data_IF_211023865674
#
_entry.id   IF_211023865674
#
_cell.length_a   1.000
_cell.length_b   1.000
_cell.length_c   1.000
_cell.angle_alpha   90.00
_cell.angle_beta   90.00
_cell.angle_gamma   90.00
#
_symmetry.space_group_name_H-M   'P 1'
#
loop_
_entity.id
_entity.type
_entity.pdbx_description
1 polymer ?
#
# COMPACT_ATOMS: atom_id res chain seq x y z
N UNK A 1 27.37 -58.80 -10.79
CA UNK A 1 25.96 -58.11 -11.08
C UNK A 1 25.24 -57.27 -9.94
N UNK A 2 25.83 -57.81 -8.70
CA UNK A 2 24.80 -57.10 -7.47
C UNK A 2 25.80 -55.78 -7.72
N UNK A 3 27.13 -55.28 -7.94
CA UNK A 3 27.47 -54.23 -7.57
C UNK A 3 27.19 -53.39 -8.66
N UNK A 4 27.11 -53.70 -9.95
CA UNK A 4 26.08 -52.63 -11.14
C UNK A 4 24.97 -52.38 -10.39
N UNK A 5 24.21 -53.10 -9.84
CA UNK A 5 22.71 -53.01 -9.14
C UNK A 5 22.74 -52.01 -8.06
N UNK A 6 23.66 -51.67 -7.48
CA UNK A 6 23.56 -50.30 -6.39
C UNK A 6 24.14 -49.25 -7.21
N UNK A 7 25.29 -49.10 -8.13
CA UNK A 7 25.27 -47.89 -9.06
C UNK A 7 24.22 -47.56 -9.70
N UNK A 8 23.21 -48.74 -10.16
CA UNK A 8 22.27 -47.90 -10.88
C UNK A 8 21.18 -47.20 -9.66
N UNK A 9 20.99 -47.81 -8.62
CA UNK A 9 20.37 -47.52 -7.82
C UNK A 9 20.65 -46.32 -7.01
N UNK A 10 21.85 -45.86 -7.35
CA UNK A 10 22.29 -44.61 -6.40
C UNK A 10 22.08 -43.66 -7.59
N UNK A 11 22.62 -43.82 -8.84
CA UNK A 11 22.00 -43.04 -9.92
C UNK A 11 20.55 -42.23 -9.89
N UNK A 12 19.90 -43.70 -10.01
CA UNK A 12 18.56 -43.42 -9.99
C UNK A 12 17.76 -42.59 -9.02
N UNK A 13 18.52 -42.49 -7.70
CA UNK A 13 18.00 -41.63 -6.39
C UNK A 13 18.21 -40.23 -6.36
N UNK A 14 19.68 -40.43 -7.25
CA UNK A 14 20.11 -38.44 -7.83
C UNK A 14 18.97 -37.85 -8.78
N UNK A 15 18.42 -38.80 -9.83
CA UNK A 15 16.91 -37.93 -10.92
C UNK A 15 16.36 -37.48 -10.08
N UNK A 16 15.75 -37.26 -8.87
CA UNK A 16 14.60 -36.52 -8.09
C UNK A 16 14.57 -35.69 -8.10
N UNK A 17 14.14 -35.16 -8.99
CA UNK A 17 14.21 -33.76 -9.88
C UNK A 17 13.94 -32.73 -8.68
N UNK A 18 13.79 -31.50 -8.26
CA UNK A 18 13.46 -30.41 -7.48
C UNK A 18 12.16 -29.71 -8.79
N UNK A 19 11.08 -30.15 -8.23
CA UNK A 19 9.77 -29.19 -8.94
C UNK A 19 10.13 -28.19 -8.53
N UNK A 20 10.07 -27.18 -9.68
CA UNK A 20 10.17 -25.97 -9.22
C UNK A 20 8.79 -25.47 -8.36
N UNK A 21 8.92 -24.54 -7.22
CA UNK A 21 7.47 -24.05 -7.07
C UNK A 21 6.59 -23.27 -7.90
N UNK A 22 5.43 -23.51 -7.86
CA UNK A 22 4.46 -23.25 -8.55
C UNK A 22 3.37 -21.74 -8.69
N UNK A 23 4.07 -21.33 -7.30
CA UNK A 23 3.21 -20.19 -7.04
C UNK A 23 4.20 -19.17 -6.54
N UNK A 24 4.93 -19.03 -7.85
CA UNK A 24 5.73 -17.68 -8.00
C UNK A 24 5.28 -16.73 -8.95
N UNK A 25 3.89 -17.17 -9.96
CA UNK A 25 4.15 -16.04 -11.10
C UNK A 25 2.58 -15.79 -10.76
N UNK A 26 2.32 -14.49 -11.22
CA UNK A 26 0.94 -13.93 -10.91
C UNK A 26 -0.27 -14.43 -11.87
N UNK A 27 -0.90 -14.37 -11.50
CA UNK A 27 -2.18 -14.40 -13.18
C UNK A 27 -2.32 -15.52 -13.60
N UNK A 28 -1.91 -16.61 -12.98
CA UNK A 28 -1.45 -17.84 -13.44
C UNK A 28 -2.96 -18.77 -14.26
N UNK A 29 -4.01 -18.03 -14.05
CA UNK A 29 -5.27 -18.25 -15.09
C UNK A 29 -5.92 -17.11 -15.85
N UNK A 30 -4.39 -16.53 -16.12
CA UNK A 30 -5.47 -15.37 -17.21
C UNK A 30 -5.49 -15.36 -18.57
N UNK A 31 -5.34 -16.43 -19.38
CA UNK A 31 -5.52 -17.37 -19.99
C UNK A 31 -7.09 -17.98 -20.23
N UNK A 32 -7.48 -18.09 -19.41
CA UNK A 32 -9.04 -18.86 -19.24
C UNK A 32 -10.08 -17.60 -19.00
N UNK A 33 -9.60 -16.25 -18.83
CA UNK A 33 -10.38 -15.91 -18.19
C UNK A 33 -10.32 -14.36 -19.13
N UNK A 34 -11.12 -14.34 -20.32
CA UNK A 34 -11.26 -13.18 -21.08
C UNK A 34 -12.94 -12.33 -20.86
N UNK A 35 -12.47 -10.87 -20.52
CA UNK A 35 -13.23 -10.07 -20.36
C UNK A 35 -13.89 -10.09 -18.96
N UNK A 36 -13.14 -10.79 -17.97
CA UNK A 36 -14.17 -10.25 -16.66
C UNK A 36 -14.26 -8.94 -16.16
N UNK A 37 -15.64 -8.28 -15.85
CA UNK A 37 -16.36 -7.21 -15.50
C UNK A 37 -15.89 -7.21 -14.15
N UNK A 38 -14.99 -5.69 -13.32
CA UNK A 38 -14.80 -5.63 -12.16
C UNK A 38 -16.31 -5.86 -11.46
N UNK A 39 -16.13 -6.45 -10.36
CA UNK A 39 -17.19 -6.39 -9.26
C UNK A 39 -17.29 -5.25 -8.71
N UNK A 40 -16.74 -4.84 -8.27
CA UNK A 40 -16.22 -3.73 -7.30
C UNK A 40 -15.91 -2.64 -7.52
N UNK A 41 -16.65 -1.57 -8.00
CA UNK A 41 -16.01 -0.14 -8.29
C UNK A 41 -16.37 0.43 -6.93
N UNK A 42 -14.99 0.08 -6.03
CA UNK A 42 -15.23 1.16 -4.72
C UNK A 42 -14.47 2.37 -5.08
N UNK A 43 -15.23 3.50 -4.98
CA UNK A 43 -13.93 4.74 -4.48
C UNK A 43 -14.05 5.22 -3.44
N UNK A 44 -12.72 5.99 -2.97
CA UNK A 44 -11.90 6.48 -1.77
C UNK A 44 -13.27 7.23 -1.44
N UNK A 45 -13.71 7.08 -0.23
CA UNK A 45 -14.30 8.15 0.25
C UNK A 45 -14.24 8.52 1.62
N UNK A 46 -14.49 10.10 1.98
CA UNK A 46 -13.91 10.21 3.53
C UNK A 46 -14.03 9.82 4.31
N UNK A 47 -13.72 9.70 5.61
CA UNK A 47 -14.07 9.15 7.78
C UNK A 47 -13.50 10.61 7.99
N UNK A 48 -13.74 9.84 9.05
CA UNK A 48 -13.26 11.05 10.28
C UNK A 48 -11.71 10.93 10.52
N UNK A 49 -11.13 12.04 11.13
CA UNK A 49 -9.63 12.31 10.99
C UNK A 49 -8.95 12.75 9.79
N UNK A 50 -9.68 12.09 8.48
CA UNK A 50 -8.73 12.53 7.08
C UNK A 50 -8.49 13.61 6.84
N UNK A 51 -7.90 14.01 6.21
CA UNK A 51 -7.53 15.89 5.88
C UNK A 51 -7.19 16.04 4.12
N UNK A 52 -8.14 16.61 4.18
CA UNK A 52 -8.60 17.35 2.70
C UNK A 52 -7.75 18.49 2.41
N UNK A 53 -6.86 18.82 1.18
CA UNK A 53 -7.33 20.25 0.86
C UNK A 53 -7.99 20.48 -0.25
N UNK A 54 -8.66 21.96 0.05
CA UNK A 54 -9.41 22.79 -0.85
C UNK A 54 -9.10 23.89 -1.44
N UNK A 55 -9.31 23.85 -2.57
CA UNK A 55 -8.70 25.00 -3.91
C UNK A 55 -10.01 25.26 -4.38
N UNK A 56 -10.56 26.67 -4.30
CA UNK A 56 -11.38 27.65 -4.99
C UNK A 56 -10.87 28.72 -5.90
N UNK A 57 -11.04 28.23 -6.94
CA UNK A 57 -10.73 28.93 -8.12
C UNK A 57 -11.96 30.19 -8.35
N UNK A 58 -11.88 31.67 -8.75
CA UNK A 58 -12.71 32.35 -9.24
C UNK A 58 -12.30 33.70 -9.75
N UNK A 59 -12.98 34.17 -10.88
CA UNK A 59 -12.53 35.33 -11.74
C UNK A 59 -12.03 36.50 -10.73
N UNK A 60 -13.14 36.57 -9.42
CA UNK A 60 -12.82 37.26 -8.57
C UNK A 60 -11.97 37.14 -7.51
N UNK A 61 -10.42 37.95 -7.77
CA UNK A 61 -9.26 37.80 -6.98
C UNK A 61 -9.37 38.31 -5.43
N UNK A 62 -10.61 39.08 -5.41
CA UNK A 62 -10.64 39.22 -3.64
C UNK A 62 -11.51 37.94 -2.64
N UNK A 63 -12.23 37.34 -3.77
CA UNK A 63 -12.81 36.42 -2.95
C UNK A 63 -11.80 34.96 -2.99
N UNK A 64 -10.86 34.26 -3.96
CA UNK A 64 -10.18 33.82 -3.58
C UNK A 64 -9.06 34.11 -2.42
N UNK A 65 -8.58 35.11 -1.48
CA UNK A 65 -8.26 35.25 -0.39
C UNK A 65 -9.03 34.70 0.76
N UNK A 66 -10.99 34.77 0.31
CA UNK A 66 -11.05 34.28 1.67
C UNK A 66 -11.58 32.74 1.81
N UNK A 67 -11.57 32.11 0.72
CA UNK A 67 -12.02 30.68 0.98
C UNK A 67 -10.93 30.03 0.83
N UNK A 68 -9.46 30.45 -0.18
CA UNK A 68 -8.25 29.81 -0.09
C UNK A 68 -7.29 29.67 1.38
N UNK A 69 -7.75 28.75 2.22
CA UNK A 69 -6.64 29.28 3.31
C UNK A 69 -5.07 29.66 3.18
N UNK A 70 -4.56 30.83 3.44
CA UNK A 70 -3.12 31.07 3.44
C UNK A 70 -2.17 30.08 3.94
N UNK A 71 -1.24 29.63 2.44
CA UNK A 71 -0.21 28.84 3.21
C UNK A 71 0.39 30.02 4.11
N UNK A 72 0.86 29.74 5.48
CA UNK A 72 1.68 30.56 6.56
C UNK A 72 2.86 29.90 6.51
N UNK A 73 4.03 30.44 5.13
CA UNK A 73 5.12 29.91 5.42
C UNK A 73 5.48 30.12 6.99
N UNK A 74 6.17 28.90 7.61
CA UNK A 74 6.46 28.65 9.03
C UNK A 74 7.81 29.14 9.15
N UNK A 75 8.56 29.53 8.02
CA UNK A 75 9.57 30.73 8.51
C UNK A 75 9.45 31.74 9.29
N UNK A 76 9.97 32.08 10.53
CA UNK A 76 10.24 33.45 11.41
C UNK A 76 8.62 33.47 11.94
N UNK A 77 8.33 32.76 12.93
CA UNK A 77 7.83 33.06 14.55
C UNK A 77 9.01 33.59 15.48
N UNK A 78 9.43 34.93 14.89
CA UNK A 78 9.94 35.80 15.57
C UNK A 78 8.90 36.99 16.24
N UNK A 79 8.17 36.94 17.37
CA UNK A 79 7.37 37.69 18.06
C UNK A 79 8.03 39.16 17.73
N UNK A 80 8.16 39.92 16.94
CA UNK A 80 8.21 41.73 16.89
C UNK A 80 8.78 42.11 15.50
N UNK A 81 8.56 42.01 14.74
CA UNK A 81 8.96 43.03 13.57
C UNK A 81 7.74 43.17 12.47
N UNK A 82 8.03 44.85 12.54
CA UNK A 82 7.30 45.09 11.45
C UNK A 82 7.33 44.49 9.95
N UNK A 83 6.34 44.25 9.62
CA UNK A 83 6.66 44.04 8.10
C UNK A 83 6.99 45.19 6.92
N UNK A 84 8.23 44.96 6.93
CA UNK A 84 8.34 45.86 5.62
C UNK A 84 8.51 44.73 4.14
N UNK A 85 7.66 45.31 3.26
CA UNK A 85 8.12 44.37 1.86
C UNK A 85 9.31 44.37 0.84
N UNK A 86 10.01 43.43 1.47
CA UNK A 86 11.60 43.53 0.98
C UNK A 86 11.62 42.54 -0.29
N UNK A 87 11.41 43.12 -1.50
CA UNK A 87 11.68 42.39 -2.36
C UNK A 87 13.12 41.76 -2.91
N UNK A 88 13.32 40.51 -2.51
CA UNK A 88 14.62 39.92 -2.27
C UNK A 88 14.60 38.82 -3.34
N UNK A 89 15.23 39.29 -4.47
CA UNK A 89 15.02 38.21 -5.50
C UNK A 89 16.62 37.28 -5.16
N UNK A 90 16.25 35.71 -4.91
CA UNK A 90 17.27 34.58 -4.54
C UNK A 90 16.79 33.61 -4.17
N UNK A 91 16.70 32.47 -4.62
CA UNK A 91 16.32 31.46 -4.00
C UNK A 91 15.33 30.79 -3.78
N UNK A 92 14.76 30.52 -4.83
CA UNK A 92 13.32 29.27 -4.72
C UNK A 92 14.04 27.95 -4.62
N UNK A 93 14.65 28.06 -3.56
CA UNK A 93 14.70 26.42 -2.98
C UNK A 93 13.49 25.89 -1.88
N UNK A 94 12.88 24.97 -2.63
CA UNK A 94 11.44 24.52 -2.08
C UNK A 94 11.16 24.58 -0.95
N UNK A 95 10.20 25.42 0.28
CA UNK A 95 9.62 25.47 0.94
C UNK A 95 8.05 25.07 0.61
N UNK A 96 8.51 23.48 0.45
CA UNK A 96 6.78 23.44 0.08
C UNK A 96 6.01 23.89 1.78
N UNK A 97 5.16 25.32 0.78
CA UNK A 97 4.08 25.55 2.07
C UNK A 97 3.64 24.21 2.40
N UNK A 98 2.96 24.44 3.79
CA UNK A 98 2.10 23.06 4.50
C UNK A 98 1.14 24.12 3.96
N UNK A 99 0.67 23.48 3.12
CA UNK A 99 -0.76 23.88 2.57
C UNK A 99 -1.70 23.12 3.98
N UNK A 100 -2.87 24.45 4.55
CA UNK A 100 -3.66 24.39 5.93
C UNK A 100 -5.08 23.10 5.04
N UNK A 101 -4.47 22.01 5.68
CA UNK A 101 -5.49 20.72 5.42
C UNK A 101 -6.86 21.32 6.33
N UNK A 102 -8.06 20.94 5.73
CA UNK A 102 -9.27 20.59 6.26
C UNK A 102 -9.18 19.18 7.00
N UNK A 103 -9.64 18.85 8.36
CA UNK A 103 -9.71 17.95 9.27
C UNK A 103 -11.38 17.58 9.03
N UNK A 104 -11.75 16.15 8.95
CA UNK A 104 -12.72 15.94 8.90
C UNK A 104 -13.01 15.55 10.45
N UNK A 105 -14.09 15.82 10.75
CA UNK A 105 -14.15 15.93 12.58
C UNK A 105 -14.71 14.56 12.90
N UNK A 106 -14.92 14.24 14.07
CA UNK A 106 -15.95 13.12 14.62
C UNK A 106 -16.88 12.69 13.97
N UNK A 107 -17.73 13.86 13.53
CA UNK A 107 -19.38 13.79 13.40
C UNK A 107 -19.37 13.52 11.59
N UNK A 108 -18.13 13.76 10.89
CA UNK A 108 -17.90 13.82 9.32
C UNK A 108 -18.27 14.95 9.10
N UNK A 109 -18.00 16.06 9.42
CA UNK A 109 -17.71 17.38 8.91
C UNK A 109 -16.84 18.18 9.15
N UNK A 110 -16.55 18.77 8.43
CA UNK A 110 -15.27 19.98 7.91
C UNK A 110 -15.76 21.64 8.05
N UNK A 111 -15.21 22.04 9.00
CA UNK A 111 -14.89 23.83 9.10
C UNK A 111 -14.39 24.38 7.99
N UNK A 112 -16.01 24.65 6.73
CA UNK A 112 -15.47 25.65 6.02
C UNK A 112 -15.78 27.37 5.85
N UNK A 113 -14.81 28.45 5.13
CA UNK A 113 -15.12 29.71 5.59
C UNK A 113 -16.35 29.59 5.34
N UNK A 114 -17.03 30.76 5.67
CA UNK A 114 -18.28 30.90 4.99
C UNK A 114 -19.49 30.66 5.59
N UNK A 115 -19.28 28.78 4.96
CA UNK A 115 -20.23 28.21 5.11
C UNK A 115 -21.03 27.35 6.47
N UNK A 116 -19.49 27.62 7.64
CA UNK A 116 -19.41 26.93 8.71
C UNK A 116 -18.97 25.15 8.11
N UNK A 117 -20.05 24.42 9.23
CA UNK A 117 -19.80 23.14 9.49
C UNK A 117 -20.68 22.43 7.87
N UNK A 118 -19.50 21.46 7.87
CA UNK A 118 -20.21 21.18 6.04
C UNK A 118 -20.12 19.89 6.21
N UNK A 119 -21.13 18.27 6.60
CA UNK A 119 -20.78 17.34 6.31
C UNK A 119 -20.27 16.51 4.92
N UNK A 120 -19.22 15.92 5.11
CA UNK A 120 -18.40 14.96 4.09
C UNK A 120 -17.84 13.87 4.01
N UNK A 121 -18.61 13.11 5.23
CA UNK A 121 -18.31 11.53 5.77
C UNK A 121 -19.15 11.23 4.86
N UNK A 122 -18.21 10.01 4.40
CA UNK A 122 -18.87 9.22 2.74
C UNK A 122 -18.71 9.52 1.55
N UNK A 123 -18.54 10.78 1.63
CA UNK A 123 -18.54 11.74 0.05
C UNK A 123 -16.90 11.14 -0.17
N UNK A 124 -16.79 10.94 -2.12
CA UNK A 124 -15.65 11.11 -2.16
C UNK A 124 -15.12 12.48 -3.10
N UNK A 125 -13.55 12.81 -2.67
CA UNK A 125 -13.04 13.98 -2.83
C UNK A 125 -14.07 14.86 -4.41
N UNK A 126 -14.56 14.46 -5.22
CA UNK A 126 -15.60 14.83 -6.38
C UNK A 126 -16.84 15.23 -6.22
N UNK A 127 -16.99 14.45 -5.34
CA UNK A 127 -18.37 14.81 -4.51
C UNK A 127 -18.56 16.07 -3.77
N UNK A 128 -17.67 16.08 -2.87
CA UNK A 128 -16.94 17.29 -1.92
C UNK A 128 -16.99 18.64 -2.92
N UNK A 129 -16.22 18.25 -3.80
CA UNK A 129 -16.19 19.34 -4.79
C UNK A 129 -17.29 19.75 -5.27
N UNK A 130 -18.42 18.93 -5.89
CA UNK A 130 -19.70 19.23 -6.24
C UNK A 130 -20.76 20.27 -5.51
N UNK A 131 -20.65 19.27 -4.43
CA UNK A 131 -20.85 19.75 -3.31
C UNK A 131 -20.79 21.37 -2.73
N UNK A 132 -20.35 21.18 -2.67
CA UNK A 132 -19.28 22.86 -2.03
C UNK A 132 -19.25 24.13 -3.26
N UNK A 133 -19.33 23.70 -4.26
CA UNK A 133 -20.22 24.09 -5.51
C UNK A 133 -21.16 24.59 -5.68
N UNK A 134 -22.11 23.89 -5.67
CA UNK A 134 -23.60 24.24 -5.61
C UNK A 134 -23.97 24.72 -4.48
N UNK A 135 -22.83 24.51 -3.16
CA UNK A 135 -23.56 25.81 -1.69
C UNK A 135 -22.97 26.90 -1.98
N UNK A 136 -22.11 27.18 -2.76
CA UNK A 136 -21.35 28.95 -2.64
C UNK A 136 -22.09 29.35 -3.64
N UNK A 137 -22.91 28.85 -5.04
CA UNK A 137 -23.89 29.24 -6.02
C UNK A 137 -24.74 29.70 -5.26
N UNK A 138 -25.74 28.49 -4.10
CA UNK A 138 -26.98 28.67 -3.61
C UNK A 138 -26.92 29.47 -3.32
N UNK A 139 -25.97 30.24 -1.92
CA UNK A 139 -26.09 31.46 -1.18
C UNK A 139 -25.38 32.67 -2.05
N UNK A 140 -25.14 32.62 -3.34
CA UNK A 140 -24.86 34.04 -4.22
C UNK A 140 -23.20 34.52 -3.65
N UNK A 141 -22.55 33.80 -3.07
CA UNK A 141 -21.09 33.69 -2.93
C UNK A 141 -20.17 34.14 -3.66
N UNK A 142 -20.39 33.15 -4.81
CA UNK A 142 -19.89 33.09 -6.06
C UNK A 142 -20.55 32.69 -7.28
N UNK A 143 -20.33 33.03 -8.34
CA UNK A 143 -21.16 32.82 -9.22
C UNK A 143 -20.58 31.72 -10.41
N UNK A 144 -19.35 31.73 -10.59
CA UNK A 144 -18.89 30.47 -11.35
C UNK A 144 -17.74 29.57 -9.92
N UNK A 145 -17.43 28.98 -9.57
CA UNK A 145 -16.87 28.88 -8.63
C UNK A 145 -16.01 27.27 -9.35
N UNK A 146 -14.76 27.16 -9.65
CA UNK A 146 -13.68 26.15 -9.65
C UNK A 146 -13.26 25.25 -8.31
N UNK A 147 -14.47 23.87 -7.95
CA UNK A 147 -13.68 23.66 -6.74
C UNK A 147 -12.57 22.63 -6.80
N UNK A 148 -11.43 22.65 -6.36
CA UNK A 148 -10.73 21.31 -6.73
C UNK A 148 -10.80 20.25 -5.37
N UNK A 149 -10.72 19.76 -4.73
CA UNK A 149 -10.60 18.84 -3.65
C UNK A 149 -9.36 17.66 -3.46
N UNK A 150 -8.27 17.48 -3.00
CA UNK A 150 -7.36 16.45 -2.91
C UNK A 150 -7.08 15.83 -1.89
N UNK A 151 -7.23 14.77 -1.55
CA UNK A 151 -6.46 14.15 -0.39
C UNK A 151 -5.03 14.48 0.30
N UNK A 152 -5.01 14.44 1.40
CA UNK A 152 -3.64 15.51 2.11
C UNK A 152 -2.85 14.01 2.82
N UNK A 153 -3.29 13.18 3.45
CA UNK A 153 -3.03 12.10 4.53
C UNK A 153 -3.55 10.55 4.02
N UNK A 154 -4.01 10.73 2.84
CA UNK A 154 -4.41 9.28 2.37
C UNK A 154 -3.70 7.94 2.33
N UNK A 155 -3.45 6.98 3.20
CA UNK A 155 -1.91 6.39 2.79
C UNK A 155 -2.57 4.71 3.29
N UNK A 156 -1.80 3.73 2.93
CA UNK A 156 -1.87 2.28 3.21
C UNK A 156 -0.85 2.18 3.77
N UNK A 157 -0.80 0.99 4.77
CA UNK A 157 0.59 0.54 5.16
C UNK A 157 1.14 -1.08 4.11
N UNK A 158 1.73 -1.31 3.95
CA UNK A 158 2.62 -2.39 3.06
C UNK A 158 3.48 -3.59 4.08
N UNK A 159 3.72 -4.46 4.94
CA UNK A 159 4.39 -5.12 5.78
C UNK A 159 4.43 -6.61 5.16
N UNK A 160 5.68 -7.04 6.16
CA UNK A 160 6.11 -8.25 5.29
C UNK A 160 7.00 -8.68 4.35
N UNK A 161 6.71 -9.69 3.53
CA UNK A 161 8.05 -9.72 3.16
C UNK A 161 7.45 -9.52 1.47
N UNK A 162 7.99 -7.57 1.44
CA UNK A 162 8.07 -6.69 0.36
C UNK A 162 9.55 -6.08 -0.08
N UNK A 163 9.78 -5.68 -0.46
CA UNK A 163 11.06 -5.43 -0.89
C UNK A 163 11.45 -4.00 -0.15
N UNK A 164 9.80 -3.06 0.14
CA UNK A 164 10.29 -1.85 0.73
C UNK A 164 9.09 -1.62 1.65
N UNK A 165 8.78 -2.14 2.62
CA UNK A 165 8.03 -2.38 3.82
C UNK A 165 8.14 -0.84 4.62
N UNK A 166 6.45 -0.59 4.69
CA UNK A 166 6.43 0.79 4.95
C UNK A 166 5.28 1.31 4.46
N UNK A 167 4.70 2.89 4.92
CA UNK A 167 3.63 3.25 4.29
C UNK A 167 3.93 3.84 3.27
N UNK A 168 2.86 3.78 2.52
CA UNK A 168 2.87 4.39 1.29
C UNK A 168 1.41 5.23 1.00
N UNK A 169 1.61 6.37 0.54
CA UNK A 169 0.46 7.59 0.15
C UNK A 169 0.26 7.52 -1.20
N UNK A 170 -1.58 7.39 -1.17
CA UNK A 170 -2.50 7.00 -2.30
C UNK A 170 -2.48 8.56 -2.72
N UNK A 171 -2.47 8.46 -4.00
CA UNK A 171 -2.72 10.07 -4.79
C UNK A 171 -3.26 9.81 -5.49
N UNK A 172 -4.33 8.69 -6.22
CA UNK A 172 -5.25 8.66 -7.14
C UNK A 172 -6.57 8.02 -6.56
N UNK A 173 -7.50 7.94 -6.41
CA UNK A 173 -8.98 7.55 -6.42
C UNK A 173 -9.29 5.91 -6.32
N UNK A 174 -8.73 5.52 -7.42
CA UNK A 174 -8.90 3.90 -7.61
C UNK A 174 -7.54 3.52 -7.44
N UNK A 175 -6.77 3.26 -6.01
CA UNK A 175 -5.37 2.68 -5.69
C UNK A 175 -5.86 1.26 -5.59
N UNK A 176 -4.85 0.27 -5.96
CA UNK A 176 -5.46 -1.53 -5.80
C UNK A 176 -4.18 -1.65 -5.08
N UNK A 177 -4.55 -3.27 -4.65
CA UNK A 177 -3.60 -3.77 -4.14
C UNK A 177 -2.37 -4.01 -4.73
N UNK A 178 -2.88 -3.83 -6.03
CA UNK A 178 -1.12 -4.17 -7.08
C UNK A 178 -0.65 -2.82 -7.13
N UNK A 179 -0.82 -1.65 -7.21
CA UNK A 179 -0.48 -0.34 -6.77
C UNK A 179 0.28 -1.02 -5.62
N UNK A 180 -0.29 -0.74 -4.27
CA UNK A 180 0.46 -0.48 -3.27
C UNK A 180 1.94 -1.88 -3.63
N UNK A 181 1.78 -2.45 -4.31
CA UNK A 181 2.75 -4.17 -3.91
C UNK A 181 3.70 -3.22 -5.00
N UNK A 182 3.36 -2.53 -6.12
CA UNK A 182 4.23 -2.12 -7.31
C UNK A 182 5.11 -1.15 -6.25
N UNK A 183 4.22 -0.06 -5.62
CA UNK A 183 4.93 0.81 -4.91
C UNK A 183 6.05 0.41 -3.70
N UNK A 184 5.65 -0.86 -3.10
CA UNK A 184 6.89 -1.78 -1.97
C UNK A 184 7.98 -2.11 -2.76
N UNK A 185 7.83 -2.30 -4.50
CA UNK A 185 8.73 -2.83 -5.04
C UNK A 185 9.51 -4.03 -5.24
N UNK A 186 7.62 -4.86 -5.26
CA UNK A 186 6.73 -6.19 -5.82
C UNK A 186 7.27 -6.63 -4.33
N UNK A 187 6.92 -8.04 -4.24
CA UNK A 187 6.87 -9.41 -3.32
C UNK A 187 8.57 -9.49 -3.49
N UNK A 188 9.38 -9.77 -2.17
CA UNK A 188 10.45 -10.70 -2.62
C UNK A 188 10.17 -11.85 -2.53
N UNK A 189 11.29 -13.04 -2.82
CA UNK A 189 10.95 -14.42 -3.71
C UNK A 189 10.35 -15.34 -2.25
N UNK A 190 10.41 -14.57 -1.24
CA UNK A 190 10.25 -15.53 0.23
C UNK A 190 8.37 -15.35 0.27
N UNK A 191 8.17 -14.37 -0.59
CA UNK A 191 6.71 -13.95 -0.17
C UNK A 191 5.51 -14.73 -0.54
N UNK A 192 4.61 -15.19 0.04
CA UNK A 192 3.40 -16.02 -0.49
C UNK A 192 2.34 -15.37 -1.51
N UNK A 193 2.71 -15.39 -2.71
CA UNK A 193 1.37 -14.54 -3.50
C UNK A 193 0.14 -15.06 -3.47
N UNK A 194 -0.11 -16.22 -2.93
CA UNK A 194 -1.38 -16.68 -3.05
C UNK A 194 -1.97 -16.46 -1.02
N UNK A 195 -1.36 -15.93 -0.63
CA UNK A 195 -1.69 -15.62 0.97
C UNK A 195 -1.19 -13.73 1.28
N UNK A 196 -1.73 -13.07 0.17
CA UNK A 196 -1.78 -11.73 1.06
C UNK A 196 -2.90 -11.31 1.77
N UNK A 197 -2.91 -10.61 2.87
CA UNK A 197 -3.56 -10.37 3.50
C UNK A 197 -4.04 -9.08 3.59
N UNK A 198 -4.76 -8.59 3.49
CA UNK A 198 -5.64 -7.23 3.50
C UNK A 198 -6.46 -6.89 4.83
N UNK A 199 -6.14 -5.68 5.75
CA UNK A 199 -6.73 -5.70 7.83
C UNK A 199 -7.03 -4.66 7.15
N UNK A 200 -8.41 -4.17 7.04
CA UNK A 200 -9.12 -3.02 6.90
C UNK A 200 -9.96 -3.02 8.22
N UNK A 201 -10.03 -1.86 8.54
CA UNK A 201 -11.33 -1.38 9.79
C UNK A 201 -12.60 -1.06 9.39
N UNK A 202 -13.91 -1.46 9.32
CA UNK A 202 -14.92 -1.30 8.96
C UNK A 202 -15.64 -1.72 9.60
N UNK A 203 -16.74 0.27 10.03
CA UNK A 203 -17.66 -0.25 11.23
C UNK A 203 -17.10 -0.51 12.61
N UNK A 204 -15.81 -0.08 12.89
CA UNK A 204 -15.22 -0.69 13.94
C UNK A 204 -15.28 -2.17 14.32
N UNK A 205 -15.00 -2.95 13.43
CA UNK A 205 -14.61 -3.91 13.42
C UNK A 205 -13.15 -4.12 12.54
N UNK A 206 -12.68 -5.19 13.06
CA UNK A 206 -11.29 -5.57 11.86
C UNK A 206 -11.68 -6.83 11.51
N UNK A 207 -11.70 -6.57 9.49
CA UNK A 207 -11.83 -7.18 8.82
C UNK A 207 -10.53 -7.62 8.16
N UNK A 208 -10.54 -8.96 7.67
CA UNK A 208 -9.27 -9.63 7.46
C UNK A 208 -9.93 -10.17 6.03
N UNK A 209 -9.18 -9.87 4.69
CA UNK A 209 -9.29 -10.35 3.54
C UNK A 209 -8.64 -10.63 2.87
N UNK A 210 -8.12 -12.26 2.45
CA UNK A 210 -7.04 -13.05 1.86
C UNK A 210 -7.07 -13.10 0.39
N UNK A 211 -6.04 -12.68 0.19
CA UNK A 211 -6.20 -12.58 -1.14
C UNK A 211 -5.13 -13.20 -2.29
N UNK A 212 -5.51 -14.02 -3.29
CA UNK A 212 -4.56 -14.88 -4.13
C UNK A 212 -4.50 -14.10 -5.54
N UNK A 213 -3.02 -13.21 -5.39
CA UNK A 213 -2.00 -12.94 -6.56
C UNK A 213 -1.97 -13.96 -7.79
N UNK A 214 -1.86 -14.85 -7.59
CA UNK A 214 -1.73 -16.26 -8.53
C UNK A 214 -3.36 -16.05 -9.54
N UNK A 215 -4.13 -16.21 -8.52
CA UNK A 215 -5.00 -16.20 -9.79
C UNK A 215 -6.00 -14.83 -9.79
N UNK A 216 -5.97 -14.21 -11.14
CA UNK A 216 -6.61 -13.00 -11.43
C UNK A 216 -8.20 -13.32 -11.10
N UNK A 217 -9.27 -14.25 -11.01
CA UNK A 217 -10.32 -14.08 -10.71
C UNK A 217 -10.14 -13.82 -8.79
N UNK A 218 -9.69 -14.48 -8.32
CA UNK A 218 -9.67 -14.46 -6.56
C UNK A 218 -9.30 -12.77 -6.41
N UNK A 219 -8.46 -12.31 -7.23
CA UNK A 219 -7.91 -11.12 -7.06
C UNK A 219 -9.47 -9.82 -7.48
N UNK A 220 -9.68 -9.77 -8.64
CA UNK A 220 -10.82 -9.34 -9.31
C UNK A 220 -12.02 -9.37 -8.24
N UNK A 221 -12.32 -10.48 -7.62
CA UNK A 221 -13.66 -10.74 -7.18
C UNK A 221 -13.53 -10.32 -5.92
N UNK A 222 -12.13 -9.94 -4.90
CA UNK A 222 -12.16 -9.72 -3.71
C UNK A 222 -13.00 -8.61 -3.32
N UNK A 223 -13.49 -8.02 -2.23
CA UNK A 223 -13.60 -6.68 -2.02
C UNK A 223 -12.57 -5.51 -1.11
N UNK A 224 -11.55 -6.03 -1.05
CA UNK A 224 -10.41 -5.14 -1.27
C UNK A 224 -9.29 -4.98 -2.41
N UNK A 225 -10.25 -5.44 -3.16
CA UNK A 225 -9.21 -4.98 -4.92
C UNK A 225 -8.93 -3.68 -4.78
N UNK A 226 -9.94 -2.64 -4.53
CA UNK A 226 -8.71 -1.18 -4.32
C UNK A 226 -8.93 -1.12 -2.88
N UNK A 227 -8.07 -0.19 -2.26
CA UNK A 227 -7.66 0.07 -0.90
C UNK A 227 -7.97 1.00 -0.57
N UNK A 228 -8.41 1.22 0.38
CA UNK A 228 -8.96 2.50 1.20
C UNK A 228 -7.80 3.13 2.29
N UNK A 229 -8.27 4.11 3.04
CA UNK A 229 -7.17 4.43 3.80
C UNK A 229 -7.11 4.20 5.17
N UNK A 230 -5.68 3.72 5.59
CA UNK A 230 -5.30 2.86 7.02
C UNK A 230 -5.40 1.57 6.34
N UNK A 231 -5.93 1.01 5.14
CA UNK A 231 -5.72 -0.57 5.08
C UNK A 231 -4.41 -1.07 5.40
N UNK A 232 -4.06 -2.17 6.03
CA UNK A 232 -2.71 -3.13 6.13
C UNK A 232 -2.57 -4.11 5.60
N UNK A 233 -1.49 -3.65 4.51
CA UNK A 233 -1.25 -5.53 3.27
C UNK A 233 -0.16 -5.73 3.89
N UNK A 234 -0.55 -7.07 4.22
CA UNK A 234 0.27 -7.88 4.77
C UNK A 234 0.97 -9.24 3.68
N UNK A 235 2.00 -9.19 3.67
CA UNK A 235 2.44 -10.15 2.60
C UNK A 235 3.38 -11.15 3.58
N UNK A 236 2.51 -12.52 3.75
CA UNK A 236 2.92 -14.08 4.39
C UNK A 236 4.67 -14.09 3.78
N UNK A 237 5.40 -14.65 4.76
CA UNK A 237 6.61 -15.02 4.99
C UNK A 237 6.19 -16.95 3.91
N UNK A 238 7.15 -17.20 3.30
CA UNK A 238 6.97 -18.49 3.07
C UNK A 238 7.40 -19.17 3.97
N UNK A 239 7.23 -20.75 4.14
CA UNK A 239 7.23 -21.90 5.05
C UNK A 239 9.03 -21.83 5.51
N UNK A 240 9.22 -21.64 4.22
CA UNK A 240 11.30 -21.75 3.90
C UNK A 240 11.82 -21.05 5.43
N UNK A 241 10.92 -19.38 4.81
CA UNK A 241 11.53 -18.11 5.22
C UNK A 241 11.05 -18.23 6.81
N UNK A 242 10.29 -18.87 7.21
CA UNK A 242 9.70 -18.85 9.10
C UNK A 242 11.00 -20.15 9.65
N UNK A 243 11.22 -21.33 8.90
CA UNK A 243 12.04 -22.25 9.59
C UNK A 243 12.90 -21.05 9.64
N UNK A 244 13.76 -20.64 8.83
CA UNK A 244 15.16 -20.10 8.87
C UNK A 244 15.42 -19.04 9.78
N UNK A 245 14.05 -18.88 10.02
CA UNK A 245 13.98 -17.86 11.25
C UNK A 245 13.89 -17.74 12.20
N UNK A 246 13.43 -19.46 13.03
CA UNK A 246 13.62 -20.36 13.92
C UNK A 246 14.60 -20.77 14.04
N UNK A 247 15.71 -21.44 13.01
CA UNK A 247 16.99 -21.83 13.43
C UNK A 247 18.32 -21.44 13.99
N UNK A 248 18.02 -20.54 14.72
CA UNK A 248 19.01 -19.82 15.34
C UNK A 248 19.69 -21.14 16.50
N UNK A 249 19.77 -21.99 15.93
CA UNK A 249 20.73 -23.18 16.52
C UNK A 249 20.62 -24.61 15.86
N UNK A 250 19.24 -24.87 14.82
CA UNK A 250 19.39 -26.37 14.33
C UNK A 250 20.32 -26.56 13.24
N UNK A 251 21.05 -26.87 13.69
CA UNK A 251 22.52 -27.36 12.91
C UNK A 251 22.41 -28.35 12.08
N UNK A 252 21.65 -29.27 12.88
CA UNK A 252 20.99 -30.50 12.19
C UNK A 252 20.03 -30.50 11.11
N UNK A 253 19.44 -29.65 10.94
CA UNK A 253 18.73 -29.49 9.27
C UNK A 253 19.30 -29.22 8.29
N UNK A 254 20.46 -28.33 8.12
CA UNK A 254 21.51 -28.45 7.60
C UNK A 254 21.36 -29.28 7.11
N UNK A 255 21.48 -29.65 5.27
CA UNK A 255 21.59 -31.01 4.48
C UNK A 255 23.19 -31.28 4.57
N UNK A 256 24.34 -29.94 4.45
CA UNK A 256 25.56 -30.35 4.61
C UNK A 256 26.01 -31.43 5.45
N UNK A 257 25.13 -31.31 6.90
CA UNK A 257 25.99 -31.98 7.79
C UNK A 257 25.84 -33.69 7.86
N UNK A 258 24.19 -33.58 7.22
CA UNK A 258 24.03 -34.76 7.04
C UNK A 258 25.15 -35.56 5.69
N UNK A 259 25.86 -35.00 4.63
CA UNK A 259 26.70 -35.56 3.49
C UNK A 259 27.79 -35.17 4.00
N UNK A 260 27.95 -34.21 5.49
CA UNK A 260 29.75 -34.73 5.89
C UNK A 260 29.53 -35.73 7.06
N UNK A 261 28.53 -35.84 7.40
CA UNK A 261 27.81 -37.17 8.60
C UNK A 261 28.44 -38.38 7.43
N UNK A 262 27.86 -38.58 6.76
CA UNK A 262 27.50 -39.85 5.56
C UNK A 262 29.41 -40.15 5.19
N UNK A 263 29.76 -38.56 4.74
CA UNK A 263 31.16 -39.24 4.11
C UNK A 263 32.38 -39.62 5.07
N UNK A 264 31.94 -39.15 6.35
CA UNK A 264 32.95 -39.69 7.43
C UNK A 264 32.43 -41.23 7.56
N UNK A 265 31.14 -41.49 7.54
CA UNK A 265 30.68 -43.17 8.18
C UNK A 265 31.58 -43.88 6.54
N UNK A 266 31.22 -43.37 5.41
CA UNK A 266 31.90 -44.09 4.41
C UNK A 266 33.71 -44.16 4.76
N UNK A 267 34.08 -42.86 4.72
CA UNK A 267 36.14 -43.53 5.34
C UNK A 267 35.98 -43.70 6.36
N UNK A 268 35.39 -44.13 7.45
CA UNK A 268 35.35 -45.11 8.54
C UNK A 268 35.15 -46.73 8.24
N UNK A 269 33.94 -46.69 7.36
CA UNK A 269 33.51 -48.45 6.83
C UNK A 269 34.92 -48.48 5.62
N UNK A 270 35.50 -48.16 4.90
CA UNK A 270 36.53 -48.42 4.31
C UNK A 270 37.73 -48.68 4.70
N UNK A 271 38.13 -47.77 5.74
CA UNK A 271 38.96 -48.08 6.57
C UNK A 271 39.33 -49.81 7.40
N UNK A 272 37.90 -50.16 8.16
CA UNK A 272 37.54 -51.32 8.29
C UNK A 272 37.65 -52.41 7.89
N UNK A 273 37.15 -52.03 6.58
CA UNK A 273 36.76 -53.17 5.90
C UNK A 273 38.32 -53.90 4.66
N UNK A 274 39.14 -52.53 5.31
CA UNK A 274 40.52 -53.18 4.59
C UNK A 274 41.50 -53.54 5.49
#
# INVERSE_FOLDING_TARGET
>A
MKRYSYILLTLALLLVGCSAPKNVAYFQDADLIRGMALQWEQKITLHPQDKINIVINTADPMLLQQFNLMTISSSNRTLGATVTPQMSQGNLSSSTGAMLAYTVDEQGDIDFPVLGKVAVKGMTRQEVAAYLRSRLIARDLVKDPIVTVEYVNLSVKVLGEVNRPGRIDILQDNYTILDAIADAGDLTINGQRENVMVMREEDGEDQTYIINLCSRQDLLSSPAYYLQQNDVVYVTPNPKRLRDANSTGNTFSQPYIWISLASLLITVATLILK
#
